data_IF_080505796955
#
_entry.id   IF_080505796955
#
_cell.length_a   1.000
_cell.length_b   1.000
_cell.length_c   1.000
_cell.angle_alpha   90.00
_cell.angle_beta   90.00
_cell.angle_gamma   90.00
#
_symmetry.space_group_name_H-M   'P 1'
#
loop_
_entity.id
_entity.type
_entity.pdbx_description
1 polymer ?
#
# COMPACT_ATOMS: atom_id res chain seq x y z
N UNK A 1 10.70 1.85 -7.55
CA UNK A 1 11.70 0.59 -5.82
C UNK A 1 11.24 1.45 -5.06
N UNK A 2 10.84 3.02 -4.55
CA UNK A 2 10.83 3.27 -3.65
C UNK A 2 9.14 3.14 -2.27
N UNK A 3 8.27 2.56 -3.15
CA UNK A 3 7.57 1.73 -2.74
C UNK A 3 7.52 0.88 -1.27
N UNK A 4 8.37 0.60 -1.51
CA UNK A 4 8.69 -0.31 -0.59
C UNK A 4 9.60 0.20 1.19
N UNK A 5 10.21 1.66 0.56
CA UNK A 5 11.01 2.20 1.45
C UNK A 5 10.23 2.91 2.53
N UNK A 6 8.95 3.32 1.52
CA UNK A 6 7.39 4.27 2.10
C UNK A 6 6.87 3.78 3.50
N UNK A 7 6.77 2.21 2.51
CA UNK A 7 6.08 1.06 3.89
C UNK A 7 7.28 1.19 5.15
N UNK A 8 8.34 0.99 4.29
CA UNK A 8 9.22 0.87 6.28
C UNK A 8 9.19 1.96 6.70
N UNK A 9 8.85 3.42 6.47
CA UNK A 9 8.86 4.14 7.40
C UNK A 9 6.83 4.50 7.73
N UNK A 10 6.11 3.60 7.70
CA UNK A 10 5.07 3.12 7.48
C UNK A 10 3.86 4.56 7.27
N UNK A 11 4.53 5.44 5.80
CA UNK A 11 4.31 6.28 5.29
C UNK A 11 3.21 5.97 4.22
N UNK A 12 2.09 5.54 4.19
CA UNK A 12 1.43 5.44 2.82
C UNK A 12 0.96 5.70 1.99
N UNK A 13 1.01 7.20 2.37
CA UNK A 13 0.76 8.64 1.45
C UNK A 13 1.94 8.25 0.07
N UNK A 14 3.28 8.47 0.58
CA UNK A 14 4.22 7.87 -0.33
C UNK A 14 4.53 7.12 -0.48
N UNK A 15 4.09 5.48 -0.51
CA UNK A 15 4.08 4.08 -0.54
C UNK A 15 2.76 4.37 -1.72
N UNK A 16 1.92 5.19 -1.72
CA UNK A 16 0.44 4.99 -3.11
C UNK A 16 1.21 5.78 -3.71
N UNK A 17 2.02 7.15 -3.64
CA UNK A 17 2.30 8.12 -4.82
C UNK A 17 3.47 7.87 -5.67
N UNK A 18 3.93 6.66 -5.22
CA UNK A 18 4.70 6.07 -5.61
C UNK A 18 4.51 4.43 -6.62
N UNK A 19 3.54 4.21 -5.97
CA UNK A 19 2.62 3.26 -6.86
C UNK A 19 1.85 3.29 -7.84
N UNK A 20 1.45 4.63 -7.98
CA UNK A 20 1.25 5.83 -9.15
C UNK A 20 1.85 6.05 -10.24
N UNK A 21 3.54 6.24 -9.50
CA UNK A 21 4.72 6.31 -10.33
C UNK A 21 4.86 5.54 -11.25
N UNK A 22 5.05 3.86 -10.56
CA UNK A 22 5.02 2.78 -11.44
C UNK A 22 4.06 2.34 -12.25
N UNK A 23 2.74 2.72 -12.01
CA UNK A 23 1.46 2.85 -12.84
C UNK A 23 1.82 4.00 -13.97
N UNK A 24 2.22 4.95 -13.46
CA UNK A 24 2.39 6.05 -14.69
C UNK A 24 3.55 5.57 -16.09
N UNK A 25 4.63 4.79 -15.66
CA UNK A 25 5.72 4.27 -16.21
C UNK A 25 5.13 2.65 -16.89
N UNK A 26 4.32 2.28 -16.25
CA UNK A 26 3.60 1.17 -17.20
C UNK A 26 3.18 1.74 -18.19
N UNK A 27 1.68 2.44 -17.94
CA UNK A 27 1.30 2.83 -19.51
C UNK A 27 2.20 3.41 -20.30
N UNK A 28 3.04 4.51 -19.95
CA UNK A 28 4.23 4.72 -20.83
C UNK A 28 4.60 3.92 -21.69
N UNK A 29 5.10 2.96 -20.85
CA UNK A 29 5.85 1.63 -21.53
C UNK A 29 4.67 0.62 -22.55
N UNK A 30 3.76 0.47 -21.87
CA UNK A 30 2.72 -0.12 -22.94
C UNK A 30 2.06 0.76 -24.30
N UNK A 31 2.09 2.38 -24.06
CA UNK A 31 2.26 2.98 -25.48
C UNK A 31 3.14 3.06 -26.56
N UNK A 32 4.35 2.59 -26.18
CA UNK A 32 5.57 2.33 -26.95
C UNK A 32 5.76 1.13 -27.31
N UNK A 33 5.03 0.16 -27.09
CA UNK A 33 5.65 -1.33 -27.95
C UNK A 33 4.36 -1.93 -28.25
N UNK A 34 4.33 -2.94 -28.95
CA UNK A 34 3.45 -3.43 -29.50
C UNK A 34 3.23 -5.07 -29.03
N UNK A 35 1.80 -5.32 -28.43
CA UNK A 35 1.60 -6.16 -27.37
C UNK A 35 1.32 -7.76 -28.46
N UNK A 36 1.60 -7.84 -29.06
CA UNK A 36 1.48 -9.08 -30.53
C UNK A 36 3.21 -9.58 -30.42
N UNK A 37 4.20 -8.64 -29.32
CA UNK A 37 5.23 -9.14 -29.91
C UNK A 37 6.05 -8.53 -28.55
N UNK A 38 5.95 -8.51 -27.48
CA UNK A 38 6.11 -7.88 -26.65
C UNK A 38 5.66 -8.87 -25.09
N UNK A 39 6.03 -8.96 -24.44
CA UNK A 39 5.45 -9.89 -23.26
C UNK A 39 6.30 -9.13 -22.03
N UNK A 40 4.68 -8.43 -21.30
CA UNK A 40 4.78 -7.51 -20.03
C UNK A 40 4.16 -7.97 -18.74
N UNK A 41 5.25 -8.05 -17.84
CA UNK A 41 5.15 -8.86 -16.61
C UNK A 41 5.28 -7.82 -15.48
N UNK A 42 4.09 -7.27 -14.27
CA UNK A 42 4.32 -6.77 -13.25
C UNK A 42 3.57 -8.16 -12.56
N UNK A 43 4.93 -7.56 -11.12
CA UNK A 43 4.50 -8.08 -9.53
C UNK A 43 5.22 -7.22 -9.03
N UNK A 44 5.26 -7.80 -7.79
CA UNK A 44 6.57 -7.46 -6.96
C UNK A 44 6.80 -8.34 -6.32
N UNK A 45 8.72 -8.31 -5.51
CA UNK A 45 9.36 -8.85 -4.89
C UNK A 45 8.54 -9.43 -3.41
N UNK A 46 8.09 -8.65 -2.72
CA UNK A 46 7.68 -9.33 -2.29
C UNK A 46 6.36 -8.06 -1.43
N UNK A 47 5.62 -8.57 -0.27
CA UNK A 47 4.37 -7.44 0.45
C UNK A 47 4.88 -6.86 1.09
N UNK A 48 4.34 -5.57 2.36
CA UNK A 48 4.34 -5.41 3.56
C UNK A 48 3.42 -5.55 4.47
N UNK A 49 3.69 -5.39 5.63
CA UNK A 49 2.87 -5.82 6.68
C UNK A 49 1.52 -4.59 7.04
N UNK A 50 1.18 -3.82 5.62
CA UNK A 50 -0.17 -2.95 4.93
C UNK A 50 -1.37 -3.91 5.64
N UNK A 51 -2.23 -3.15 5.81
CA UNK A 51 -3.57 -3.24 6.43
C UNK A 51 -4.76 -2.44 5.93
N UNK A 52 -5.61 -2.75 4.94
CA UNK A 52 -6.94 -1.75 4.34
C UNK A 52 -7.65 -2.47 5.29
N UNK A 53 -9.09 -1.73 6.01
CA UNK A 53 -10.22 -1.86 6.97
C UNK A 53 -10.89 -1.27 7.58
N UNK A 54 -11.41 -0.77 8.29
CA UNK A 54 -12.26 -0.34 8.91
C UNK A 54 -13.73 -0.85 9.09
N UNK A 55 -14.61 0.13 9.95
CA UNK A 55 -15.83 -0.27 10.78
C UNK A 55 -16.66 0.12 9.14
N UNK A 56 -16.75 1.96 9.21
CA UNK A 56 -17.59 2.85 8.42
C UNK A 56 -16.76 3.84 7.73
N UNK A 57 -16.29 2.72 6.93
CA UNK A 57 -15.43 3.73 5.18
C UNK A 57 -16.05 3.30 3.98
N UNK A 58 -17.14 4.87 3.65
CA UNK A 58 -17.84 3.92 2.60
C UNK A 58 -17.25 4.10 1.23
N UNK A 59 -18.19 4.10 0.35
CA UNK A 59 -17.34 4.34 -1.22
C UNK A 59 -16.72 5.48 -1.54
N UNK A 60 -15.93 5.80 -1.46
CA UNK A 60 -15.39 7.17 -1.95
C UNK A 60 -14.58 7.97 -0.84
N UNK A 61 -14.54 7.48 0.19
CA UNK A 61 -13.90 7.50 1.66
C UNK A 61 -12.07 7.91 1.09
N UNK A 62 -11.69 8.53 2.16
CA UNK A 62 -9.93 8.62 1.41
C UNK A 62 -9.22 7.86 1.99
N UNK A 63 -8.61 7.32 1.39
CA UNK A 63 -7.70 5.89 2.16
C UNK A 63 -6.79 6.31 2.92
N UNK A 64 -6.28 7.25 3.40
CA UNK A 64 -5.58 7.75 4.42
C UNK A 64 -5.78 8.36 5.31
N UNK A 65 -7.58 8.79 5.45
CA UNK A 65 -7.93 9.29 6.38
C UNK A 65 -8.53 8.48 7.85
N UNK A 66 -8.77 8.63 8.85
CA UNK A 66 -9.64 8.13 9.67
C UNK A 66 -10.74 7.62 9.57
N UNK A 67 -11.25 6.54 10.20
CA UNK A 67 -12.67 5.25 10.16
C UNK A 67 -13.21 6.81 10.20
N UNK A 68 -14.83 7.20 10.37
CA UNK A 68 -15.42 7.78 10.85
C UNK A 68 -16.56 6.88 12.03
N UNK A 69 -15.89 5.88 12.37
CA UNK A 69 -15.70 5.51 13.83
C UNK A 69 -14.75 4.96 14.54
N UNK A 70 -14.70 5.64 16.33
CA UNK A 70 -13.43 5.13 16.79
C UNK A 70 -13.70 3.59 17.10
N UNK A 71 -12.34 3.13 17.89
CA UNK A 71 -12.95 1.90 18.33
C UNK A 71 -13.47 2.25 19.50
N UNK A 72 -14.57 0.88 19.86
CA UNK A 72 -15.44 0.62 20.46
C UNK A 72 -14.66 0.04 22.17
N UNK A 73 -13.55 -0.28 21.39
CA UNK A 73 -12.48 -1.02 23.07
C UNK A 73 -12.27 0.27 23.94
N UNK A 74 -11.21 1.74 23.18
CA UNK A 74 -10.64 2.83 23.55
C UNK A 74 -11.11 3.70 23.33
N UNK A 75 -11.80 3.63 22.83
CA UNK A 75 -12.91 5.35 22.06
C UNK A 75 -12.03 5.80 21.60
N UNK A 76 -10.70 6.07 20.82
CA UNK A 76 -10.19 6.26 20.05
C UNK A 76 -10.22 6.23 18.97
N UNK A 77 -9.56 7.17 17.56
CA UNK A 77 -9.62 7.11 16.16
C UNK A 77 -8.85 6.16 15.71
N UNK A 78 -9.36 5.56 14.19
CA UNK A 78 -7.72 4.86 13.42
C UNK A 78 -8.44 4.85 12.57
N UNK A 79 -7.03 5.21 12.05
CA UNK A 79 -6.85 5.03 10.16
C UNK A 79 -7.42 4.11 9.32
N UNK A 80 -7.95 4.22 7.81
CA UNK A 80 -8.27 2.83 7.50
C UNK A 80 -6.81 1.84 7.02
N UNK A 81 -6.38 3.08 6.35
CA UNK A 81 -4.80 1.99 6.66
C UNK A 81 -4.14 1.97 7.55
N UNK A 82 -3.47 0.88 8.13
CA UNK A 82 -2.56 0.50 9.84
C UNK A 82 -1.79 -0.63 9.38
N UNK A 83 -0.66 -0.35 9.66
CA UNK A 83 0.36 -1.82 9.60
C UNK A 83 0.67 -2.41 10.71
N UNK A 84 1.30 -3.53 10.79
CA UNK A 84 1.37 -4.84 11.60
C UNK A 84 2.66 -4.21 12.62
N UNK A 85 3.52 -3.80 12.35
CA UNK A 85 4.64 -2.97 13.34
C UNK A 85 5.24 -2.12 12.07
N UNK A 86 6.11 -1.06 13.07
CA UNK A 86 6.81 0.07 12.23
C UNK A 86 6.88 1.11 12.83
N UNK A 87 6.96 2.05 13.10
CA UNK A 87 7.72 3.60 13.52
C UNK A 87 6.13 3.94 13.99
N UNK A 88 5.31 3.97 13.14
CA UNK A 88 3.86 4.19 13.41
C UNK A 88 3.45 3.58 15.22
N UNK A 89 3.91 3.39 15.65
CA UNK A 89 3.42 2.74 17.33
C UNK A 89 3.62 4.07 18.15
N UNK A 90 2.45 4.79 18.39
CA UNK A 90 2.63 5.23 19.72
C UNK A 90 1.45 5.29 20.72
N UNK A 91 1.93 5.58 22.04
CA UNK A 91 0.38 5.62 22.94
C UNK A 91 0.55 7.20 23.66
N UNK A 92 -0.96 7.92 23.75
CA UNK A 92 -2.03 7.54 23.25
C UNK A 92 -1.43 7.40 21.27
N UNK A 93 -2.31 6.62 20.40
CA UNK A 93 -2.01 6.43 19.18
C UNK A 93 -2.21 7.95 18.52
N UNK A 94 -1.19 8.41 17.90
CA UNK A 94 -1.37 9.10 16.59
C UNK A 94 -2.16 9.10 15.34
N UNK A 95 -3.22 9.95 15.29
CA UNK A 95 -3.96 9.85 14.11
C UNK A 95 -3.13 10.50 13.16
N UNK A 96 -2.50 10.45 11.60
CA UNK A 96 -2.82 11.18 10.48
C UNK A 96 -3.90 12.30 10.61
N UNK A 97 -3.44 13.64 10.70
CA UNK A 97 -4.46 14.23 10.73
C UNK A 97 -4.16 15.65 9.50
N UNK A 98 -5.27 16.40 9.08
CA UNK A 98 -4.75 17.37 7.75
C UNK A 98 -3.82 18.51 8.68
N UNK A 99 -2.68 18.47 8.10
CA UNK A 99 -1.50 19.53 8.54
C UNK A 99 -1.80 20.90 8.12
N UNK A 100 -0.91 21.89 8.78
CA UNK A 100 -0.70 23.23 8.20
C UNK A 100 0.05 22.83 6.93
N UNK A 101 0.40 22.24 6.57
CA UNK A 101 1.39 22.25 5.39
C UNK A 101 1.30 20.82 4.64
N UNK A 102 0.84 21.07 2.98
CA UNK A 102 0.85 19.87 2.10
C UNK A 102 2.13 19.00 2.34
N UNK A 103 3.15 19.48 2.67
CA UNK A 103 4.31 18.61 2.73
C UNK A 103 4.77 17.41 3.94
N UNK A 104 4.02 18.22 5.24
CA UNK A 104 3.89 17.52 6.53
C UNK A 104 3.04 16.65 6.52
N UNK A 105 1.54 16.40 5.25
CA UNK A 105 0.57 15.83 5.41
C UNK A 105 1.08 14.41 4.60
N UNK A 106 1.71 14.92 3.20
CA UNK A 106 2.34 13.67 2.92
C UNK A 106 3.47 12.95 3.62
N UNK A 107 4.11 13.62 4.84
CA UNK A 107 5.13 13.12 5.61
C UNK A 107 4.58 12.38 6.98
N UNK A 108 3.09 11.80 6.90
CA UNK A 108 2.23 11.48 8.19
C UNK A 108 2.77 9.79 8.62
N UNK A 109 2.97 9.34 9.46
CA UNK A 109 2.78 7.94 9.39
C UNK A 109 1.91 7.09 10.06
N UNK A 110 1.42 6.43 9.53
CA UNK A 110 0.43 5.50 9.98
C UNK A 110 0.86 4.73 11.17
N UNK A 111 -0.42 4.58 12.21
CA UNK A 111 -0.35 3.88 13.31
C UNK A 111 0.22 2.22 12.97
N UNK A 112 1.20 1.39 13.53
CA UNK A 112 1.38 0.08 14.04
C UNK A 112 1.29 -0.67 15.31
N UNK A 113 1.14 -1.42 15.29
CA UNK A 113 0.34 -1.87 16.53
C UNK A 113 1.89 -2.91 17.18
N UNK A 114 3.06 -2.60 16.83
CA UNK A 114 4.70 -3.04 17.33
C UNK A 114 5.59 -1.97 16.84
N UNK A 115 6.01 -1.53 17.96
CA UNK A 115 6.92 -0.58 17.75
C UNK A 115 8.47 -1.23 16.99
N UNK A 116 8.62 -0.49 15.93
CA UNK A 116 10.03 -0.69 15.41
C UNK A 116 10.49 0.53 14.04
N UNK A 117 12.06 0.73 14.42
CA UNK A 117 12.59 1.38 13.79
C UNK A 117 12.14 1.56 12.13
N UNK A 118 11.74 0.23 11.72
CA UNK A 118 11.18 0.20 10.09
C UNK A 118 10.14 -1.03 9.99
N UNK A 119 9.19 -0.41 9.55
CA UNK A 119 7.91 -1.67 9.05
C UNK A 119 9.18 -2.92 8.65
N UNK A 120 8.39 -4.20 8.45
CA UNK A 120 8.72 -5.35 7.85
C UNK A 120 7.80 -5.43 6.63
N UNK A 121 8.76 -6.51 5.80
CA UNK A 121 8.34 -7.40 4.50
C UNK A 121 7.04 -7.81 5.00
N UNK A 122 6.03 -7.90 4.24
CA UNK A 122 4.74 -8.93 4.32
C UNK A 122 5.45 -10.23 4.04
N UNK A 123 5.14 -11.69 3.99
CA UNK A 123 4.98 -12.73 3.32
C UNK A 123 3.89 -13.49 2.71
N UNK A 124 2.81 -13.05 2.45
CA UNK A 124 1.99 -13.21 1.59
C UNK A 124 2.31 -13.42 0.46
N UNK A 125 1.14 -14.03 -0.34
CA UNK A 125 1.55 -14.36 -2.06
C UNK A 125 1.33 -12.90 -2.52
N UNK A 126 2.05 -12.58 -3.89
CA UNK A 126 2.00 -11.08 -4.65
C UNK A 126 1.75 -11.44 -5.81
N UNK A 127 0.83 -10.49 -6.15
CA UNK A 127 0.56 -10.86 -7.60
C UNK A 127 1.14 -10.82 -8.85
N UNK A 128 1.13 -11.67 -9.85
CA UNK A 128 1.67 -11.61 -11.22
C UNK A 128 0.34 -11.27 -12.20
N UNK A 129 0.77 -9.95 -12.89
CA UNK A 129 -0.13 -9.52 -13.95
C UNK A 129 0.76 -9.42 -15.11
N UNK A 130 0.23 -10.11 -16.29
CA UNK A 130 1.15 -10.33 -17.48
C UNK A 130 -0.04 -9.97 -19.01
N UNK A 131 0.93 -9.73 -19.45
CA UNK A 131 0.39 -9.12 -20.98
C UNK A 131 1.15 -9.53 -21.90
N UNK A 132 0.61 -10.12 -23.07
CA UNK A 132 1.65 -10.25 -24.90
C UNK A 132 1.45 -11.56 -24.91
N UNK A 133 2.45 -11.93 -25.66
CA UNK A 133 2.78 -13.46 -26.49
C UNK A 133 2.97 -14.50 -25.39
N UNK A 134 2.35 -15.38 -24.82
CA UNK A 134 2.70 -16.41 -24.03
C UNK A 134 1.69 -16.44 -22.04
N UNK A 135 1.58 -15.06 -22.32
CA UNK A 135 1.05 -14.41 -20.54
C UNK A 135 -0.07 -15.31 -20.48
N UNK A 136 -0.74 -15.95 -21.09
CA UNK A 136 -1.94 -16.83 -20.18
C UNK A 136 -1.62 -18.46 -20.61
N UNK A 137 -0.46 -18.60 -20.86
CA UNK A 137 -0.26 -20.19 -20.85
C UNK A 137 1.01 -20.39 -19.45
N UNK A 138 1.95 -18.96 -19.30
CA UNK A 138 2.96 -19.10 -18.39
C UNK A 138 2.76 -18.81 -17.04
N UNK A 139 1.50 -17.65 -16.94
CA UNK A 139 0.86 -17.01 -15.64
C UNK A 139 -0.73 -17.65 -15.82
N UNK A 140 -0.70 -18.64 -15.38
CA UNK A 140 -2.01 -19.20 -14.88
C UNK A 140 -2.22 -19.59 -13.62
N UNK A 141 -1.85 -19.10 -12.55
CA UNK A 141 -2.01 -19.65 -11.26
C UNK A 141 -1.35 -20.34 -10.55
N UNK A 142 -1.37 -20.53 -9.27
CA UNK A 142 -0.94 -21.61 -8.30
C UNK A 142 -2.10 -22.85 -8.59
N UNK A 143 -1.29 -24.32 -8.65
CA UNK A 143 -2.30 -25.33 -8.55
C UNK A 143 -2.20 -25.35 -7.34
N UNK A 144 -3.39 -25.38 -7.13
CA UNK A 144 -3.89 -25.89 -5.20
C UNK A 144 -3.24 -27.46 -5.08
N UNK A 145 -2.34 -27.17 -4.07
CA UNK A 145 -1.83 -28.61 -4.02
C UNK A 145 -2.65 -29.43 -2.85
#
# INVERSE_FOLDING_TARGET
GRIDHAHHYNNAYRALDETLAMETALLAALALVNPTETLIVVTSDHSHVLTMGGQATPRGHPILGPDSKVSDVDGQPYTTILYGNGPGFATPRIIPMNTTSAAEDRNQVHASAVPRQWATHGGEDVPVYALGPLATTLFTGMPLI
#
